data_IF_608611112595
#
_entry.id   IF_608611112595
#
_cell.length_a   1.000
_cell.length_b   1.000
_cell.length_c   1.000
_cell.angle_alpha   90.00
_cell.angle_beta   90.00
_cell.angle_gamma   90.00
#
_symmetry.space_group_name_H-M   'P 1'
#
loop_
_entity.id
_entity.type
_entity.pdbx_description
1 polymer ?
#
# COMPACT_ATOMS: atom_id res chain seq x y z
N UNK A 1 4.64 -27.04 16.87
CA UNK A 1 5.21 -25.58 17.69
C UNK A 1 5.27 -24.80 16.65
N UNK A 2 3.91 -23.30 17.06
CA UNK A 2 4.60 -22.60 15.79
C UNK A 2 5.53 -21.38 16.39
N UNK A 3 6.32 -21.12 15.95
CA UNK A 3 7.61 -20.11 16.11
C UNK A 3 6.39 -19.17 16.32
N UNK A 4 6.11 -18.07 17.24
CA UNK A 4 5.42 -17.33 17.57
C UNK A 4 6.31 -16.19 16.38
N UNK A 5 5.73 -15.13 15.62
CA UNK A 5 6.70 -13.93 14.85
C UNK A 5 7.25 -13.35 15.68
N UNK A 6 8.72 -12.81 15.53
CA UNK A 6 9.26 -11.69 16.14
C UNK A 6 8.61 -10.57 16.25
N UNK A 7 7.41 -10.46 15.84
CA UNK A 7 6.63 -8.98 15.71
C UNK A 7 5.53 -9.16 17.19
N UNK A 8 4.72 -10.80 17.05
CA UNK A 8 3.89 -10.78 18.18
C UNK A 8 4.48 -10.66 19.48
N UNK A 9 5.89 -11.24 19.48
CA UNK A 9 6.35 -11.43 21.00
C UNK A 9 6.82 -9.74 20.72
N UNK A 10 6.87 -9.03 20.05
CA UNK A 10 7.52 -7.47 20.44
C UNK A 10 6.44 -7.15 20.84
N UNK A 11 5.07 -7.09 20.68
CA UNK A 11 3.75 -6.56 20.28
C UNK A 11 3.27 -7.18 21.99
N UNK A 12 3.27 -7.94 22.39
CA UNK A 12 3.20 -8.75 23.79
C UNK A 12 3.84 -8.08 25.16
N UNK A 13 4.78 -7.34 24.90
CA UNK A 13 5.63 -6.48 26.06
C UNK A 13 5.31 -5.06 25.97
N UNK A 14 4.88 -4.26 24.90
CA UNK A 14 4.61 -3.24 25.39
C UNK A 14 4.25 -2.60 26.27
N UNK A 15 4.55 -1.41 26.66
CA UNK A 15 3.72 -0.83 27.42
C UNK A 15 2.09 -0.49 27.22
N UNK A 16 1.08 -0.27 28.11
CA UNK A 16 0.26 -0.44 28.44
C UNK A 16 -0.19 1.32 27.63
N UNK A 17 0.72 2.11 27.58
CA UNK A 17 0.23 3.60 26.83
C UNK A 17 0.91 3.58 25.48
N UNK A 18 1.59 2.63 25.21
CA UNK A 18 1.75 2.38 23.39
C UNK A 18 0.85 2.05 22.66
N UNK A 19 0.99 3.04 21.65
CA UNK A 19 0.28 3.14 20.53
C UNK A 19 0.88 2.39 19.47
N UNK A 20 -0.19 0.98 18.90
CA UNK A 20 0.02 0.33 17.67
C UNK A 20 -0.83 0.46 16.66
N UNK A 21 -0.33 1.22 15.73
CA UNK A 21 -1.29 1.64 14.11
C UNK A 21 -1.07 0.34 13.56
N UNK A 22 -1.96 -0.05 12.77
CA UNK A 22 -1.82 -1.08 11.98
C UNK A 22 -2.74 -0.25 10.89
N UNK A 23 -1.70 -0.66 9.59
CA UNK A 23 -2.10 0.14 8.29
C UNK A 23 -2.25 -0.62 7.26
N UNK A 24 -3.06 -0.55 5.98
CA UNK A 24 -2.89 -1.38 5.03
C UNK A 24 -3.68 -0.50 3.75
N UNK A 25 -3.23 -0.49 2.56
CA UNK A 25 -3.75 -0.20 1.15
C UNK A 25 -4.76 -1.35 0.68
N UNK A 26 -5.60 -1.29 -0.21
CA UNK A 26 -6.44 -2.10 -0.75
C UNK A 26 -6.35 -1.63 -2.58
N UNK A 27 -6.62 -2.34 -3.74
CA UNK A 27 -6.76 -1.69 -5.03
C UNK A 27 -7.83 -3.05 -5.59
N UNK A 28 -9.41 -1.99 -5.75
CA UNK A 28 -10.10 -3.06 -6.03
C UNK A 28 -10.10 -3.63 -7.78
N UNK A 29 -11.03 -4.66 -7.79
CA UNK A 29 -11.12 -4.50 -9.58
C UNK A 29 -11.21 -3.83 -10.53
N UNK A 30 -11.85 -2.48 -10.23
CA UNK A 30 -12.28 -1.26 -10.64
C UNK A 30 -10.79 -0.30 -10.87
N UNK A 31 -9.73 -0.71 -9.97
CA UNK A 31 -8.54 -0.17 -10.19
C UNK A 31 -8.68 1.39 -9.06
N UNK A 32 -9.64 1.12 -8.03
CA UNK A 32 -9.92 1.83 -6.73
C UNK A 32 -9.13 1.77 -5.70
N UNK A 33 -8.29 2.30 -5.34
CA UNK A 33 -7.50 2.76 -4.62
C UNK A 33 -7.91 3.21 -3.15
N UNK A 34 -7.48 2.52 -1.67
CA UNK A 34 -7.99 2.42 -0.54
C UNK A 34 -7.19 2.81 0.13
N UNK A 35 -7.47 3.03 1.26
CA UNK A 35 -6.70 2.54 2.43
C UNK A 35 -7.26 2.89 3.48
N UNK A 36 -7.01 1.67 4.66
CA UNK A 36 -7.52 1.63 5.94
C UNK A 36 -6.80 1.81 6.95
N UNK A 37 -6.76 2.02 8.56
CA UNK A 37 -5.95 2.22 9.58
C UNK A 37 -6.57 2.02 10.69
N UNK A 38 -6.15 1.40 11.80
CA UNK A 38 -6.50 0.92 13.20
C UNK A 38 -5.65 1.16 14.00
N UNK A 39 -6.20 1.77 15.12
CA UNK A 39 -5.56 2.37 16.48
C UNK A 39 -5.54 1.28 17.69
N UNK A 40 -4.71 0.87 17.99
CA UNK A 40 -4.85 0.04 18.87
C UNK A 40 -3.93 0.47 20.38
N UNK A 41 -4.58 -0.11 21.59
CA UNK A 41 -3.94 0.31 22.77
C UNK A 41 -4.11 -0.59 23.97
N UNK A 42 -3.02 -1.18 24.60
CA UNK A 42 -3.08 -2.36 25.35
C UNK A 42 -4.02 -3.56 24.32
N UNK A 43 -3.40 -3.72 23.21
CA UNK A 43 -4.18 -4.86 22.00
C UNK A 43 -5.79 -4.25 22.38
N UNK A 44 -6.56 -3.54 22.69
CA UNK A 44 -7.65 -3.21 21.79
C UNK A 44 -7.68 -1.97 21.45
N UNK A 45 -8.96 -2.41 20.42
CA UNK A 45 -8.63 -1.24 18.98
C UNK A 45 -9.95 -0.17 19.89
N UNK A 46 -8.82 0.53 19.62
CA UNK A 46 -9.22 2.60 20.07
C UNK A 46 -10.12 3.40 19.19
N UNK A 47 -9.27 3.24 18.04
CA UNK A 47 -10.00 4.69 17.11
C UNK A 47 -9.82 3.42 15.36
N UNK A 48 -10.23 3.77 14.36
CA UNK A 48 -10.58 3.16 12.83
C UNK A 48 -10.94 4.27 12.23
N UNK A 49 -9.65 4.45 10.71
CA UNK A 49 -10.02 5.06 9.85
C UNK A 49 -9.97 4.66 8.57
N UNK A 50 -10.46 5.23 7.28
CA UNK A 50 -10.59 4.68 6.18
C UNK A 50 -10.33 5.84 5.02
N UNK A 51 -10.09 5.33 4.04
CA UNK A 51 -10.53 6.32 3.16
C UNK A 51 -10.05 6.18 1.23
N UNK A 52 -10.74 6.55 0.34
CA UNK A 52 -10.32 6.26 -0.81
C UNK A 52 -9.09 7.35 -1.81
N UNK A 53 -8.37 7.04 -2.30
CA UNK A 53 -7.57 7.91 -2.98
C UNK A 53 -8.24 8.60 -4.57
N UNK A 54 -7.40 9.37 -4.94
CA UNK A 54 -7.72 9.65 -6.55
C UNK A 54 -7.14 8.23 -7.24
N UNK A 55 -6.89 8.35 -8.72
CA UNK A 55 -6.17 7.31 -9.21
C UNK A 55 -4.71 7.36 -8.89
N UNK A 56 -4.82 6.06 -8.20
CA UNK A 56 -3.37 5.50 -7.22
C UNK A 56 -3.02 4.10 -7.64
N UNK A 57 -1.90 3.74 -6.99
CA UNK A 57 -1.21 2.39 -6.79
C UNK A 57 -1.24 1.81 -5.25
N UNK A 58 -1.58 0.46 -5.31
CA UNK A 58 -1.75 0.21 -3.58
C UNK A 58 -0.65 0.62 -3.07
N UNK A 59 0.72 1.22 -3.30
CA UNK A 59 1.89 1.52 -2.87
C UNK A 59 1.64 2.67 -2.56
N UNK A 60 0.60 3.67 -2.92
CA UNK A 60 0.50 4.65 -2.14
C UNK A 60 -0.78 4.81 -1.58
N UNK A 61 -1.44 3.97 -1.56
CA UNK A 61 -2.63 3.98 -0.64
C UNK A 61 -2.11 3.15 0.77
N UNK A 62 -1.35 2.24 0.82
CA UNK A 62 -0.29 2.03 2.09
C UNK A 62 0.47 2.88 2.71
N UNK A 63 0.99 3.93 2.05
CA UNK A 63 1.62 5.43 2.14
C UNK A 63 0.79 6.14 3.09
N UNK A 64 -0.53 6.32 2.33
CA UNK A 64 -1.19 7.38 2.83
C UNK A 64 -1.78 6.75 3.74
N UNK A 65 -2.47 5.44 4.32
CA UNK A 65 -3.05 4.86 5.30
C UNK A 65 -2.40 4.76 6.15
N UNK A 66 -0.90 4.96 6.74
CA UNK A 66 0.43 4.53 7.66
C UNK A 66 0.09 6.66 8.01
N UNK A 67 0.33 7.37 7.25
CA UNK A 67 0.22 9.10 7.12
C UNK A 67 -0.68 9.18 7.85
N UNK A 68 -1.69 8.78 7.57
CA UNK A 68 -3.71 8.87 8.19
C UNK A 68 -3.54 8.61 9.94
N UNK A 69 -2.90 7.83 9.19
CA UNK A 69 -3.06 6.28 11.36
C UNK A 69 -2.31 7.21 12.11
N UNK A 70 -1.09 7.50 11.35
CA UNK A 70 0.01 8.62 12.40
C UNK A 70 -0.94 9.78 13.13
N UNK A 71 -1.37 10.03 12.03
CA UNK A 71 -2.04 11.90 12.08
C UNK A 71 -2.86 11.36 13.32
N UNK A 72 -3.68 10.63 12.92
CA UNK A 72 -4.97 10.20 13.91
C UNK A 72 -4.47 9.60 15.52
N UNK A 73 -3.50 8.85 15.57
CA UNK A 73 -2.77 8.79 16.68
C UNK A 73 -2.07 9.83 17.46
N UNK A 74 -1.61 11.01 16.94
CA UNK A 74 -0.68 12.02 17.47
C UNK A 74 -2.22 13.07 17.96
N UNK A 75 -2.99 12.52 17.05
CA UNK A 75 -4.41 13.67 18.12
C UNK A 75 -5.11 12.89 19.11
N UNK A 76 -5.44 11.77 19.30
CA UNK A 76 -5.62 11.36 20.21
C UNK A 76 -5.24 11.58 21.54
N UNK A 77 -4.14 12.25 21.62
CA UNK A 77 -2.98 12.62 22.60
C UNK A 77 -3.08 14.05 23.47
N UNK A 78 -3.36 14.02 24.93
CA UNK A 78 -3.50 14.56 25.60
C UNK A 78 -2.22 14.44 26.25
N UNK A 79 -0.85 13.82 26.16
CA UNK A 79 0.39 14.07 26.62
C UNK A 79 1.42 13.62 25.97
N UNK A 80 2.20 14.17 25.34
CA UNK A 80 3.67 13.96 24.95
C UNK A 80 4.71 13.25 24.70
N UNK A 81 4.78 12.12 25.60
CA UNK A 81 5.64 11.00 25.78
C UNK A 81 5.45 9.51 25.44
N UNK A 82 4.38 9.44 24.86
CA UNK A 82 3.79 7.86 24.69
C UNK A 82 4.66 7.39 23.23
N UNK A 83 4.61 6.25 23.10
CA UNK A 83 5.60 5.23 22.12
C UNK A 83 4.55 4.81 20.99
N UNK A 84 4.48 5.37 19.49
CA UNK A 84 3.73 4.69 18.30
C UNK A 84 4.54 3.66 17.83
N UNK A 85 3.98 2.60 17.27
CA UNK A 85 4.69 1.94 16.84
C UNK A 85 3.36 1.98 15.46
N UNK A 86 3.99 2.07 13.88
CA UNK A 86 3.47 1.98 13.12
C UNK A 86 3.55 0.64 12.28
N UNK A 87 2.72 -0.10 12.29
CA UNK A 87 2.73 -1.29 11.31
C UNK A 87 2.06 -1.72 9.97
N UNK A 88 2.85 -2.55 9.07
CA UNK A 88 2.56 -1.96 7.62
C UNK A 88 2.64 -3.76 7.04
N UNK A 89 2.47 -4.38 6.03
CA UNK A 89 2.42 -5.45 5.73
C UNK A 89 3.20 -5.42 4.39
N UNK A 90 3.18 -3.98 3.64
CA UNK A 90 4.08 -3.81 2.29
C UNK A 90 5.46 -2.91 2.84
N UNK A 91 6.32 -4.18 2.47
CA UNK A 91 7.98 -3.92 2.99
C UNK A 91 8.72 -2.87 2.50
N UNK A 92 7.67 -2.51 0.97
CA UNK A 92 8.46 -1.22 0.18
C UNK A 92 8.30 -0.38 0.61
N UNK A 93 6.36 0.28 1.09
CA UNK A 93 6.02 0.75 1.85
C UNK A 93 6.70 0.79 3.34
N UNK A 94 6.71 0.48 4.10
CA UNK A 94 7.42 0.17 5.48
C UNK A 94 8.97 1.04 5.37
N UNK A 95 9.66 0.76 4.08
CA UNK A 95 11.28 0.94 3.91
C UNK A 95 10.98 2.70 3.04
N UNK A 96 10.14 2.72 2.68
CA UNK A 96 10.05 4.35 1.91
C UNK A 96 9.47 5.10 3.13
N UNK A 97 8.74 4.97 4.52
CA UNK A 97 8.31 5.78 5.23
C UNK A 97 9.53 5.35 6.64
N UNK A 98 10.77 4.40 6.79
CA UNK A 98 11.81 4.90 7.10
C UNK A 98 13.12 5.72 6.80
N UNK A 99 13.17 6.61 5.57
CA UNK A 99 13.63 7.43 5.02
C UNK A 99 14.88 7.05 3.73
N UNK A 100 13.95 6.39 3.07
CA UNK A 100 14.06 6.05 1.58
C UNK A 100 13.68 6.25 0.54
N UNK A 101 13.03 7.67 0.12
CA UNK A 101 12.18 8.23 -0.49
C UNK A 101 11.60 7.03 -1.77
N UNK A 102 10.32 7.27 -2.29
CA UNK A 102 10.31 5.95 -3.50
C UNK A 102 9.75 7.88 -4.05
N UNK A 103 9.87 7.42 -5.92
CA UNK A 103 9.55 8.74 -6.42
C UNK A 103 7.99 8.64 -6.47
N UNK A 104 7.12 7.74 -6.63
CA UNK A 104 6.02 7.89 -5.75
C UNK A 104 5.75 8.49 -4.46
N UNK A 105 4.11 9.24 -3.94
CA UNK A 105 4.37 9.12 -2.45
C UNK A 105 5.56 9.77 -2.02
N UNK A 106 6.00 11.00 -2.41
CA UNK A 106 7.47 11.64 -1.75
C UNK A 106 6.36 12.55 -0.89
N UNK A 107 5.88 13.32 -1.31
CA UNK A 107 4.92 14.21 -0.24
C UNK A 107 4.50 13.29 1.23
N UNK A 108 3.64 12.11 0.81
CA UNK A 108 3.61 11.44 2.01
C UNK A 108 4.55 11.07 2.93
N UNK A 109 5.66 10.48 2.21
CA UNK A 109 6.97 10.38 3.28
C UNK A 109 7.65 11.52 3.59
N UNK A 110 7.74 12.09 3.45
CA UNK A 110 8.05 13.65 3.62
C UNK A 110 7.25 14.28 4.66
N UNK A 111 5.67 14.14 4.39
CA UNK A 111 5.21 14.56 5.67
C UNK A 111 5.22 13.68 7.25
N UNK A 112 5.30 12.01 6.52
CA UNK A 112 5.63 11.30 7.36
C UNK A 112 6.75 11.08 8.76
N UNK A 113 7.75 11.49 7.83
CA UNK A 113 9.22 11.57 8.16
C UNK A 113 9.06 12.73 8.90
N UNK A 114 8.52 13.75 8.63
CA UNK A 114 8.45 15.37 9.16
C UNK A 114 7.94 15.08 10.77
N UNK A 115 6.57 14.06 10.87
CA UNK A 115 5.76 13.96 11.73
C UNK A 115 6.83 12.96 12.93
N UNK A 116 7.51 12.12 12.14
CA UNK A 116 7.97 10.63 13.16
C UNK A 116 9.47 11.50 13.75
N UNK A 117 10.00 12.31 12.80
CA UNK A 117 11.21 13.51 13.51
C UNK A 117 10.72 14.39 14.85
N UNK A 118 9.70 14.95 14.19
CA UNK A 118 9.05 16.05 15.35
C UNK A 118 8.35 15.31 16.61
N UNK A 119 8.37 13.60 16.71
CA UNK A 119 7.36 13.69 18.09
C UNK A 119 9.26 12.81 18.52
N UNK A 120 9.56 12.29 17.75
CA UNK A 120 10.98 11.37 18.44
C UNK A 120 10.76 9.88 18.83
N UNK A 121 9.60 9.87 19.49
CA UNK A 121 9.16 8.26 19.61
C UNK A 121 8.18 7.29 18.54
N UNK A 122 8.54 7.29 17.25
CA UNK A 122 7.51 6.72 16.21
C UNK A 122 8.61 5.50 15.74
N UNK A 123 7.87 4.12 15.95
CA UNK A 123 8.60 3.10 14.74
C UNK A 123 8.19 2.25 13.86
N UNK A 124 8.48 2.69 12.45
CA UNK A 124 7.99 1.86 11.42
C UNK A 124 8.23 0.63 12.09
N UNK A 125 7.48 -0.32 11.54
CA UNK A 125 7.24 -1.86 11.95
C UNK A 125 6.97 -2.64 10.19
N UNK A 126 7.81 -3.86 9.70
CA UNK A 126 7.11 -4.28 9.00
C UNK A 126 6.54 -5.46 9.51
N UNK A 127 5.32 -6.44 9.39
CA UNK A 127 4.47 -6.96 9.69
C UNK A 127 3.99 -7.88 8.31
N UNK A 128 3.85 -9.64 9.31
CA UNK A 128 3.06 -10.53 7.86
C UNK A 128 2.11 -10.55 7.34
N UNK A 129 1.58 -9.63 5.85
CA UNK A 129 0.02 -10.09 5.45
C UNK A 129 -0.58 -10.95 6.03
N UNK A 130 -2.01 -11.30 6.10
CA UNK A 130 -2.84 -12.43 6.22
C UNK A 130 -2.48 -13.54 7.44
N UNK A 131 -1.35 -13.12 8.09
CA UNK A 131 -1.46 -14.13 9.11
C UNK A 131 -1.64 -14.08 10.23
N UNK A 132 -3.19 -13.79 10.29
CA UNK A 132 -4.07 -13.62 11.85
C UNK A 132 -3.99 -12.10 12.54
N UNK A 133 -3.01 -11.43 12.69
CA UNK A 133 -2.79 -10.58 13.16
C UNK A 133 -3.87 -10.01 13.27
N UNK A 134 -4.46 -9.52 14.30
CA UNK A 134 -5.90 -8.97 14.07
C UNK A 134 -5.99 -7.66 13.90
N UNK A 135 -4.99 -7.00 14.30
CA UNK A 135 -5.30 -5.25 13.74
C UNK A 135 -5.09 -4.95 12.39
N UNK A 136 -4.06 -5.97 11.57
CA UNK A 136 -3.69 -6.11 10.25
C UNK A 136 -4.99 -6.09 9.73
N UNK A 137 -5.28 -7.23 9.53
CA UNK A 137 -6.23 -7.63 9.41
C UNK A 137 -7.79 -7.24 9.46
N UNK A 138 -7.65 -6.22 10.38
CA UNK A 138 -8.85 -5.00 10.75
C UNK A 138 -8.61 -3.75 9.61
N UNK A 139 -7.08 -3.43 9.73
CA UNK A 139 -7.00 -2.61 8.35
C UNK A 139 -7.24 -2.90 7.21
N UNK A 140 -6.79 -3.96 6.85
CA UNK A 140 -7.39 -4.92 5.47
C UNK A 140 -9.01 -4.76 5.01
N UNK A 141 -9.60 -5.19 6.06
CA UNK A 141 -10.57 -4.96 5.81
C UNK A 141 -11.63 -3.75 5.66
N UNK A 142 -10.68 -2.56 6.83
CA UNK A 142 -11.13 -1.47 6.71
C UNK A 142 -11.06 -0.69 4.75
N UNK A 143 -9.43 -0.76 4.67
CA UNK A 143 -9.05 -0.27 3.12
C UNK A 143 -9.67 -0.98 1.70
N UNK A 144 -10.40 -2.21 1.97
CA UNK A 144 -11.54 -3.09 1.21
C UNK A 144 -12.64 -2.35 1.20
N UNK A 145 -13.37 -1.94 2.10
CA UNK A 145 -14.28 -1.36 2.48
C UNK A 145 -14.73 0.19 1.56
N UNK A 146 -13.42 0.61 1.89
CA UNK A 146 -13.12 2.10 1.56
C UNK A 146 -12.83 2.27 0.31
N UNK A 147 -12.89 1.01 -0.86
CA UNK A 147 -12.90 1.35 -1.96
C UNK A 147 -13.95 1.45 -2.75
N UNK A 148 -15.20 1.23 -2.07
CA UNK A 148 -16.64 1.57 -2.31
C UNK A 148 -16.97 3.19 -2.73
N UNK A 149 -16.05 4.07 -1.09
CA UNK A 149 -16.44 5.20 -0.96
C UNK A 149 -16.19 6.36 -2.41
N UNK A 150 -17.06 7.55 -2.76
CA UNK A 150 -16.63 8.19 -3.89
C UNK A 150 -15.51 8.84 -3.70
N UNK A 151 -15.12 8.76 -5.29
CA UNK A 151 -13.16 8.97 -5.34
C UNK A 151 -13.21 10.72 -4.74
N UNK A 152 -12.30 10.70 -4.29
CA UNK A 152 -12.17 12.81 -3.44
C UNK A 152 -11.72 13.56 -4.63
N UNK A 153 -13.03 14.91 -4.56
CA UNK A 153 -13.47 15.49 -5.19
C UNK A 153 -12.01 16.33 -5.76
N UNK A 154 -11.81 16.58 -6.69
CA UNK A 154 -10.46 17.18 -7.64
C UNK A 154 -9.25 16.17 -7.40
N UNK A 155 -9.17 14.95 -6.65
CA UNK A 155 -7.90 13.87 -7.05
C UNK A 155 -7.16 14.02 -7.68
N UNK A 156 -6.02 14.22 -8.16
CA UNK A 156 -4.95 14.55 -9.26
C UNK A 156 -4.54 12.47 -8.91
N UNK A 157 -3.88 12.07 -10.52
CA UNK A 157 -3.19 10.76 -10.24
C UNK A 157 -1.76 11.07 -9.50
N UNK A 158 -1.64 9.66 -9.02
CA UNK A 158 -0.37 9.57 -8.64
C UNK A 158 0.46 9.59 -10.19
N UNK A 159 2.17 9.62 -9.73
CA UNK A 159 2.96 9.33 -10.37
C UNK A 159 3.07 7.65 -10.95
N UNK A 160 2.92 7.07 -9.55
CA UNK A 160 2.67 5.17 -9.79
C UNK A 160 1.74 5.16 -11.08
N UNK A 161 0.67 5.79 -10.84
CA UNK A 161 -0.85 5.18 -11.62
C UNK A 161 -0.35 5.99 -13.41
N UNK A 162 0.23 6.69 -13.49
CA UNK A 162 -0.02 8.01 -14.36
C UNK A 162 1.59 6.84 -15.29
N UNK A 163 2.94 6.33 -14.34
CA UNK A 163 3.24 5.46 -15.38
C UNK A 163 3.37 4.37 -15.81
N UNK A 164 2.17 3.68 -14.72
CA UNK A 164 1.59 2.41 -15.34
C UNK A 164 0.29 2.32 -16.23
N UNK A 165 -0.12 3.21 -16.51
CA UNK A 165 -1.05 4.04 -17.79
C UNK A 165 0.11 4.21 -19.29
N UNK A 166 0.74 4.80 -18.88
CA UNK A 166 1.76 4.91 -20.11
C UNK A 166 2.52 4.02 -20.57
N UNK A 167 2.70 2.89 -19.91
CA UNK A 167 3.55 1.58 -20.28
C UNK A 167 2.55 0.77 -20.60
N UNK A 168 0.76 0.79 -20.19
CA UNK A 168 0.08 -0.19 -20.83
C UNK A 168 -0.81 0.25 -21.86
N UNK A 169 -0.77 1.37 -22.22
CA UNK A 169 -1.81 1.70 -23.42
C UNK A 169 -1.16 1.45 -24.58
N UNK A 170 0.12 1.12 -24.71
CA UNK A 170 0.65 0.97 -25.92
C UNK A 170 0.74 -0.80 -26.30
N UNK A 171 0.45 -1.16 -25.00
CA UNK A 171 0.30 -2.62 -24.72
C UNK A 171 -0.92 -3.50 -25.60
N UNK A 172 -2.23 -2.46 -24.97
CA UNK A 172 -2.98 -2.60 -25.26
C UNK A 172 -3.77 -2.20 -26.68
N UNK A 173 -3.31 -1.28 -27.13
CA UNK A 173 -2.90 -0.67 -28.67
C UNK A 173 -2.90 -1.57 -29.33
N UNK A 174 -1.30 -2.09 -29.56
CA UNK A 174 -0.58 -3.16 -29.92
C UNK A 174 -1.58 -4.73 -30.27
N UNK A 175 -2.24 -5.12 -28.96
CA UNK A 175 -2.72 -6.05 -28.93
C UNK A 175 -4.17 -5.84 -29.35
N UNK A 176 -4.77 -4.51 -29.64
CA UNK A 176 -6.17 -4.67 -30.11
C UNK A 176 -5.87 -4.78 -32.06
N UNK A 177 -4.77 -3.74 -32.72
CA UNK A 177 -4.22 -3.89 -34.04
C UNK A 177 -3.88 -5.43 -34.12
N UNK A 178 -2.82 -5.92 -33.64
CA UNK A 178 -3.03 -7.34 -33.78
C UNK A 178 -4.24 -8.36 -34.07
N UNK A 179 -4.78 -8.16 -33.22
CA UNK A 179 -6.60 -8.88 -33.13
C UNK A 179 -7.12 -8.52 -34.13
N UNK A 180 -7.04 -7.25 -34.51
CA UNK A 180 -7.96 -7.00 -35.93
C UNK A 180 -6.99 -6.88 -37.40
N UNK A 181 -5.44 -7.34 -36.80
CA UNK A 181 -4.47 -7.48 -38.73
C UNK A 181 -4.12 -8.68 -38.75
N UNK A 182 -3.73 -8.95 -37.66
CA UNK A 182 -3.07 -10.50 -37.64
C UNK A 182 -3.37 -11.29 -38.75
N UNK A 183 -2.53 -11.88 -39.70
CA UNK A 183 -2.82 -12.95 -41.13
C UNK A 183 -3.49 -13.94 -40.76
N UNK A 184 -3.99 -14.58 -41.65
CA UNK A 184 -4.62 -15.76 -41.21
C UNK A 184 -3.42 -17.07 -40.48
N UNK A 185 -2.78 -17.10 -41.39
CA UNK A 185 -1.78 -18.23 -41.18
C UNK A 185 -1.22 -18.23 -39.57
N UNK A 186 -1.45 -16.52 -38.71
CA UNK A 186 -0.62 -16.21 -37.36
C UNK A 186 -2.31 -16.95 -36.66
N UNK A 187 -3.54 -16.70 -37.00
CA UNK A 187 -4.50 -16.57 -36.47
C UNK A 187 -4.63 -18.24 -36.23
N UNK A 188 -4.42 -19.01 -37.07
CA UNK A 188 -4.38 -20.24 -37.01
C UNK A 188 -3.26 -20.84 -35.93
N UNK A 189 -2.33 -20.33 -36.10
CA UNK A 189 -1.09 -20.82 -35.26
C UNK A 189 -1.23 -20.39 -33.37
N UNK A 190 -2.25 -20.01 -33.18
CA UNK A 190 -2.73 -18.94 -31.73
C UNK A 190 -1.42 -18.06 -31.56
N UNK A 191 -1.24 -17.78 -32.31
CA UNK A 191 0.29 -16.60 -32.06
C UNK A 191 0.11 -15.12 -31.69
N UNK A 192 -0.07 -15.05 -30.14
CA UNK A 192 -0.33 -13.97 -29.47
C UNK A 192 0.66 -12.48 -29.53
N UNK A 193 -0.18 -11.63 -29.74
CA UNK A 193 0.56 -10.28 -29.43
C UNK A 193 1.72 -10.32 -28.29
N UNK A 194 2.87 -9.87 -28.80
CA UNK A 194 3.90 -9.75 -27.67
C UNK A 194 4.70 -8.76 -28.09
N UNK A 195 4.67 -7.58 -27.55
CA UNK A 195 5.94 -6.77 -27.49
C UNK A 195 6.88 -6.46 -27.12
N UNK A 196 7.22 -8.16 -26.53
CA UNK A 196 8.92 -8.51 -26.11
C UNK A 196 9.60 -9.05 -27.17
N UNK A 197 10.90 -9.48 -27.39
CA UNK A 197 11.50 -10.48 -28.22
C UNK A 197 11.15 -11.88 -27.71
N UNK A 198 9.86 -12.90 -28.95
CA UNK A 198 9.88 -14.12 -28.57
C UNK A 198 11.42 -14.71 -28.18
N UNK A 199 11.30 -15.97 -27.22
CA UNK A 199 12.51 -16.38 -26.16
C UNK A 199 13.68 -16.88 -27.65
N UNK A 200 12.92 -17.50 -28.74
CA UNK A 200 12.70 -18.50 -30.08
C UNK A 200 13.91 -17.88 -30.43
N UNK A 201 13.87 -16.17 -30.71
CA UNK A 201 15.23 -14.72 -31.65
C UNK A 201 15.81 -14.66 -30.75
N UNK A 202 15.98 -14.58 -29.43
CA UNK A 202 17.24 -14.28 -28.30
C UNK A 202 18.28 -15.38 -28.49
N UNK A 203 17.99 -16.90 -28.82
CA UNK A 203 19.32 -17.14 -29.30
C UNK A 203 20.47 -17.00 -29.99
N UNK A 204 21.43 -17.36 -29.34
CA UNK A 204 22.63 -16.88 -29.95
C UNK A 204 22.83 -17.52 -31.48
N UNK A 205 23.30 -16.79 -32.26
CA UNK A 205 23.38 -17.42 -33.69
C UNK A 205 24.83 -18.04 -33.85
#
# INVERSE_FOLDING_TARGET
MCRSTPHLATVESLDPLTLVVYSDGSLSSEGAASYGFTIHQDKVPIFDGSGRLGPAEVFDAEATGALEGLKAALNLRELATQNIYICLDNLAAATCLRGTPSDSSQDVSLEFQALATSHGAIQVRWVPGHSGIPGNEQADKLAKAASSLPEPEGAKPTLAYQRRIARQKPKEAFEAWWSATAPEQYKRLNLMATTGCPPVLSLPR
#
